data_IF_870452368534
#
_entry.id   IF_870452368534
#
_cell.length_a   1.000
_cell.length_b   1.000
_cell.length_c   1.000
_cell.angle_alpha   90.00
_cell.angle_beta   90.00
_cell.angle_gamma   90.00
#
_symmetry.space_group_name_H-M   'P 1'
#
loop_
_entity.id
_entity.type
_entity.pdbx_description
1 polymer ?
#
# COMPACT_ATOMS: atom_id res chain seq x y z
N UNK A 1 5.76 0.10 21.32
CA UNK A 1 5.21 0.38 20.32
C UNK A 1 5.36 2.06 19.75
N UNK A 2 5.95 2.10 18.56
CA UNK A 2 6.20 3.57 18.08
C UNK A 2 5.12 3.13 16.43
N UNK A 3 3.94 4.11 16.83
CA UNK A 3 3.50 3.43 15.34
C UNK A 3 3.70 4.43 14.25
N UNK A 4 4.08 4.00 12.93
CA UNK A 4 4.33 4.76 11.45
C UNK A 4 3.19 5.30 10.97
N UNK A 5 3.12 6.02 10.32
CA UNK A 5 2.20 6.66 9.41
C UNK A 5 2.37 6.42 7.46
N UNK A 6 1.71 6.01 7.02
CA UNK A 6 2.62 6.62 5.23
C UNK A 6 1.16 6.87 4.69
N UNK A 7 1.54 8.07 3.32
CA UNK A 7 0.47 8.48 2.59
C UNK A 7 0.21 7.35 1.48
N UNK A 8 -0.90 6.57 1.08
CA UNK A 8 -0.95 5.62 -0.03
C UNK A 8 -1.58 6.55 -1.32
N UNK A 9 -1.23 5.95 -2.00
CA UNK A 9 -2.03 6.48 -3.16
C UNK A 9 -2.47 5.58 -3.84
N UNK A 10 -4.17 5.27 -3.83
CA UNK A 10 -4.89 3.75 -4.20
C UNK A 10 -5.55 4.13 -5.74
N UNK A 11 -5.94 3.07 -6.28
CA UNK A 11 -6.75 2.79 -8.03
C UNK A 11 -7.85 2.55 -7.60
N UNK A 12 -8.33 3.21 -9.25
CA UNK A 12 -9.98 2.61 -9.34
C UNK A 12 -9.73 1.19 -9.37
N UNK A 13 -10.85 0.68 -9.55
CA UNK A 13 -11.01 -0.73 -9.27
C UNK A 13 -10.67 -1.90 -10.64
N UNK A 14 -10.51 -1.29 -11.59
CA UNK A 14 -10.25 -1.68 -12.73
C UNK A 14 -8.78 -2.08 -12.49
N UNK A 15 -7.82 -1.24 -12.27
CA UNK A 15 -6.40 -1.21 -11.69
C UNK A 15 -6.50 -2.06 -11.23
N UNK A 16 -6.92 -2.39 -9.63
CA UNK A 16 -6.72 -3.00 -8.38
C UNK A 16 -7.23 -4.18 -9.04
N UNK A 17 -7.79 -4.60 -9.46
CA UNK A 17 -8.63 -6.18 -10.06
C UNK A 17 -6.96 -6.38 -10.59
N UNK A 18 -6.69 -5.87 -11.88
CA UNK A 18 -5.19 -6.86 -12.61
C UNK A 18 -4.01 -6.60 -11.38
N UNK A 19 -3.74 -5.72 -10.49
CA UNK A 19 -2.55 -5.64 -9.67
C UNK A 19 -3.40 -7.34 -8.53
N UNK A 20 -4.40 -7.38 -8.08
CA UNK A 20 -4.77 -8.57 -7.45
C UNK A 20 -4.66 -10.04 -8.40
N UNK A 21 -4.99 -9.99 -9.46
CA UNK A 21 -4.69 -11.12 -10.31
C UNK A 21 -2.93 -11.45 -10.23
N UNK A 22 -2.65 -10.85 -10.15
CA UNK A 22 -0.88 -11.36 -9.99
C UNK A 22 -0.60 -11.64 -8.52
N UNK A 23 -1.40 -10.87 -7.22
CA UNK A 23 -1.12 -11.49 -6.06
C UNK A 23 -1.79 -13.23 -6.14
N UNK A 24 -2.72 -13.23 -6.85
CA UNK A 24 -3.72 -14.70 -7.13
C UNK A 24 -2.43 -15.26 -7.86
N UNK A 25 -2.12 -15.03 -8.90
CA UNK A 25 -1.20 -16.06 -9.35
C UNK A 25 -0.11 -16.55 -8.39
N UNK A 26 0.70 -15.57 -7.91
CA UNK A 26 1.59 -15.94 -6.95
C UNK A 26 1.09 -16.87 -5.64
N UNK A 27 0.06 -16.35 -4.92
CA UNK A 27 -0.78 -16.90 -3.84
C UNK A 27 -0.89 -18.46 -4.58
N UNK A 28 -1.30 -18.65 -5.69
CA UNK A 28 -1.73 -19.99 -6.03
C UNK A 28 -0.39 -21.14 -6.28
N UNK A 29 0.56 -20.29 -6.49
CA UNK A 29 1.76 -21.10 -6.77
C UNK A 29 2.50 -21.13 -5.09
N UNK A 30 2.02 -20.53 -4.44
CA UNK A 30 2.54 -20.96 -2.62
C UNK A 30 3.76 -20.29 -2.36
N UNK A 31 4.53 -19.12 -3.13
CA UNK A 31 5.34 -18.32 -3.90
C UNK A 31 5.44 -16.73 -2.42
N UNK A 32 4.03 -16.57 -2.06
CA UNK A 32 3.64 -15.24 -1.10
C UNK A 32 2.27 -15.26 -0.98
N UNK A 33 2.00 -15.00 -0.04
CA UNK A 33 0.53 -14.46 0.36
C UNK A 33 0.16 -13.37 1.32
N UNK A 34 1.26 -12.65 1.28
CA UNK A 34 1.51 -11.63 2.19
C UNK A 34 0.74 -10.58 2.31
N UNK A 35 0.71 -9.89 1.43
CA UNK A 35 -0.24 -8.88 1.14
C UNK A 35 -1.88 -8.89 1.21
N UNK A 36 -2.19 -10.61 0.60
CA UNK A 36 -3.78 -10.98 0.87
C UNK A 36 -3.90 -11.36 2.46
N UNK A 37 -2.79 -11.63 3.28
CA UNK A 37 -3.18 -12.40 5.04
C UNK A 37 -3.03 -10.39 5.55
N UNK A 38 -2.15 -9.76 5.50
CA UNK A 38 -2.72 -8.24 5.65
C UNK A 38 -3.50 -7.90 5.28
N UNK A 39 -4.78 -7.77 4.88
CA UNK A 39 -5.87 -7.31 3.80
C UNK A 39 -5.33 -5.86 3.66
N UNK A 40 -4.04 -6.16 2.83
CA UNK A 40 -3.76 -4.45 1.90
C UNK A 40 -4.73 -4.42 0.78
N UNK A 41 -4.72 -3.45 0.42
CA UNK A 41 -4.97 -2.74 -1.12
C UNK A 41 -3.77 -2.42 -1.85
N UNK A 42 -3.98 -2.89 -2.81
CA UNK A 42 -2.69 -2.22 -3.89
C UNK A 42 -2.64 -0.68 -4.21
N UNK A 43 -1.75 -0.60 -3.73
CA UNK A 43 -1.39 1.14 -3.66
C UNK A 43 0.18 1.97 -4.09
N UNK A 44 0.46 2.88 -4.29
CA UNK A 44 1.88 3.27 -4.32
C UNK A 44 2.16 4.36 -2.58
N UNK A 45 3.18 4.37 -2.25
CA UNK A 45 3.52 4.69 -1.37
C UNK A 45 3.96 6.43 -1.77
N UNK A 46 3.40 6.53 -1.42
CA UNK A 46 3.79 8.44 -1.20
C UNK A 46 4.98 8.98 -0.26
N UNK A 47 4.72 8.76 0.85
CA UNK A 47 5.16 9.07 2.20
C UNK A 47 5.25 8.26 3.11
N UNK A 48 6.23 7.72 4.17
CA UNK A 48 6.62 7.18 5.37
C UNK A 48 7.33 7.88 6.24
N UNK A 49 6.88 7.42 7.67
CA UNK A 49 7.56 7.96 8.71
C UNK A 49 6.94 7.58 9.78
N UNK A 50 8.08 7.28 10.86
CA UNK A 50 7.89 6.62 12.58
C UNK A 50 7.44 7.57 13.56
N UNK A 51 7.71 9.34 12.81
CA UNK A 51 7.88 9.64 13.90
C UNK A 51 6.55 10.90 13.44
N UNK A 52 5.78 10.89 12.56
CA UNK A 52 4.67 11.98 12.40
C UNK A 52 3.71 11.61 13.27
N UNK A 53 3.09 13.09 13.46
CA UNK A 53 1.66 13.67 14.14
C UNK A 53 0.49 13.42 12.95
N UNK A 54 -0.71 11.98 13.24
CA UNK A 54 -1.59 11.76 12.03
C UNK A 54 -2.42 13.34 11.84
N UNK A 55 -2.33 13.86 13.01
CA UNK A 55 -3.38 15.32 12.59
C UNK A 55 -2.68 16.09 11.33
N UNK A 56 -1.59 16.28 11.24
CA UNK A 56 -0.79 17.04 10.33
C UNK A 56 -0.69 16.33 9.17
N UNK A 57 -0.69 15.02 9.30
CA UNK A 57 -0.98 14.17 7.43
C UNK A 57 -2.40 14.52 7.18
N UNK A 58 -3.17 14.58 8.16
CA UNK A 58 -5.08 14.52 7.76
C UNK A 58 -5.31 15.92 7.52
N UNK A 59 -4.72 17.32 8.07
CA UNK A 59 -4.75 18.64 7.55
C UNK A 59 -3.97 18.23 6.39
N UNK A 60 -2.98 18.20 5.63
CA UNK A 60 -2.22 18.32 4.53
C UNK A 60 -3.15 17.77 3.50
N UNK A 61 -3.38 16.42 3.99
CA UNK A 61 -4.25 15.37 2.62
C UNK A 61 -5.72 16.06 2.20
N UNK A 62 -6.34 16.36 3.78
CA UNK A 62 -7.74 17.13 2.87
C UNK A 62 -7.46 18.47 1.86
N UNK A 63 -6.59 19.40 2.38
CA UNK A 63 -6.51 20.37 1.51
C UNK A 63 -6.33 19.78 0.22
N UNK A 64 -4.52 18.64 0.12
CA UNK A 64 -4.29 18.73 -1.08
C UNK A 64 -5.46 17.89 -2.39
N UNK A 65 -5.75 16.65 -1.33
CA UNK A 65 -6.53 16.02 -2.56
C UNK A 65 -7.76 16.78 -2.96
N UNK A 66 -7.92 17.98 -2.03
CA UNK A 66 -9.47 18.95 -2.62
C UNK A 66 -9.02 19.34 -4.52
N UNK A 67 -7.73 19.67 -4.46
CA UNK A 67 -7.62 20.23 -5.85
C UNK A 67 -6.68 19.62 -7.01
N UNK A 68 -7.06 17.97 -6.22
CA UNK A 68 -6.05 17.31 -7.30
C UNK A 68 -7.13 16.81 -8.20
N UNK A 69 -7.01 15.98 -9.32
CA UNK A 69 -7.71 15.22 -10.60
C UNK A 69 -7.34 13.73 -10.55
N UNK A 70 -8.20 12.81 -11.16
CA UNK A 70 -7.69 11.55 -10.62
C UNK A 70 -6.68 11.30 -11.69
N UNK A 71 -5.40 10.38 -11.18
CA UNK A 71 -4.37 10.73 -12.06
C UNK A 71 -4.12 9.56 -13.24
N UNK A 72 -3.90 9.52 -14.52
CA UNK A 72 -4.21 8.44 -15.54
C UNK A 72 -2.30 7.65 -14.92
N UNK A 73 -2.75 6.37 -15.01
CA UNK A 73 -1.60 5.53 -14.39
C UNK A 73 -1.26 3.84 -15.27
N UNK A 74 0.19 4.28 -15.90
CA UNK A 74 0.45 2.85 -16.66
C UNK A 74 1.50 2.14 -15.70
N UNK A 75 1.24 0.41 -15.58
CA UNK A 75 2.24 -0.20 -15.00
C UNK A 75 2.99 -0.82 -15.89
N UNK A 76 3.86 -0.79 -16.42
CA UNK A 76 4.56 -1.25 -17.38
C UNK A 76 5.64 -1.94 -17.31
N UNK A 77 6.28 -2.39 -15.94
CA UNK A 77 7.53 -2.63 -15.24
C UNK A 77 7.55 -3.58 -14.35
N UNK A 78 8.26 -4.80 -14.03
CA UNK A 78 8.28 -5.79 -13.00
C UNK A 78 9.79 -5.48 -12.52
N UNK A 79 9.99 -5.31 -11.31
CA UNK A 79 11.12 -4.72 -10.75
C UNK A 79 10.92 -5.34 -9.19
N UNK A 80 12.46 -5.52 -8.53
CA UNK A 80 12.35 -5.92 -6.84
C UNK A 80 13.79 -4.85 -6.75
N UNK A 81 13.74 -4.49 -5.38
CA UNK A 81 14.82 -3.28 -4.93
C UNK A 81 15.83 -4.41 -4.62
N UNK A 82 16.99 -3.97 -4.67
CA UNK A 82 17.85 -4.52 -3.95
C UNK A 82 17.84 -4.94 -2.45
N UNK A 83 18.55 -5.93 -1.60
CA UNK A 83 18.27 -6.16 -0.15
C UNK A 83 17.50 -7.33 0.03
N UNK A 84 17.48 -7.61 1.50
CA UNK A 84 17.13 -8.58 1.93
C UNK A 84 15.42 -8.90 2.07
N UNK A 85 14.66 -7.94 1.53
CA UNK A 85 13.17 -7.76 1.80
C UNK A 85 12.35 -8.22 1.28
N UNK A 86 12.92 -8.88 0.02
CA UNK A 86 12.43 -10.06 -0.90
C UNK A 86 11.65 -9.32 -1.52
N UNK A 87 10.93 -8.28 -2.10
CA UNK A 87 9.84 -7.66 -2.68
C UNK A 87 9.79 -7.45 -4.15
N UNK A 88 8.48 -7.90 -4.54
CA UNK A 88 8.56 -7.98 -6.08
C UNK A 88 7.58 -6.90 -6.97
N UNK A 89 7.59 -5.90 -7.21
CA UNK A 89 6.37 -4.54 -7.75
C UNK A 89 6.48 -4.75 -9.20
N UNK A 90 5.42 -3.90 -9.34
CA UNK A 90 5.00 -3.26 -10.28
C UNK A 90 5.37 -1.84 -10.24
N UNK A 91 5.78 -1.63 -11.63
CA UNK A 91 6.57 0.47 -11.23
C UNK A 91 5.49 1.12 -12.48
N UNK A 92 5.14 2.29 -12.45
CA UNK A 92 4.25 2.76 -13.50
C UNK A 92 5.27 3.25 -14.21
N UNK A 93 5.32 3.24 -15.26
CA UNK A 93 5.71 4.34 -16.47
C UNK A 93 5.91 6.06 -15.79
N UNK A 94 7.25 6.53 -15.27
CA UNK A 94 7.02 7.60 -15.11
C UNK A 94 6.45 8.87 -16.34
N UNK A 95 5.65 9.85 -15.60
CA UNK A 95 4.96 10.47 -16.16
C UNK A 95 4.74 11.96 -15.28
N UNK A 96 4.80 12.93 -16.15
CA UNK A 96 4.67 14.36 -15.43
C UNK A 96 4.21 14.31 -14.64
N UNK A 97 3.02 14.19 -15.02
CA UNK A 97 1.50 14.45 -13.72
C UNK A 97 1.92 13.51 -12.69
N UNK A 98 2.45 12.46 -12.42
CA UNK A 98 2.55 11.88 -11.26
C UNK A 98 4.12 12.14 -10.72
N UNK A 99 5.25 12.33 -10.94
CA UNK A 99 6.29 12.89 -10.65
C UNK A 99 5.92 14.73 -9.94
N UNK A 100 4.94 15.70 -10.82
CA UNK A 100 4.45 16.44 -10.13
C UNK A 100 3.71 16.46 -8.70
N UNK A 101 2.75 15.37 -8.78
CA UNK A 101 1.43 15.34 -7.54
C UNK A 101 2.59 15.18 -6.59
N UNK A 102 3.77 14.05 -7.05
CA UNK A 102 4.34 13.40 -5.48
C UNK A 102 5.22 14.94 -5.16
N UNK A 103 5.89 15.85 -5.76
CA UNK A 103 6.41 16.99 -5.57
C UNK A 103 5.70 18.15 -4.98
N UNK A 104 4.41 18.42 -5.15
CA UNK A 104 3.43 18.75 -4.76
C UNK A 104 3.06 18.64 -3.18
N UNK A 105 2.75 17.53 -3.12
CA UNK A 105 2.56 16.78 -1.76
C UNK A 105 3.85 16.86 -0.87
N UNK A 106 5.09 16.50 -1.43
CA UNK A 106 6.04 17.13 -0.40
C UNK A 106 5.59 18.23 -0.63
N UNK A 107 5.83 19.62 -1.27
CA UNK A 107 5.86 20.74 -1.02
C UNK A 107 4.77 21.03 0.47
N UNK A 108 3.52 20.68 0.22
CA UNK A 108 2.27 20.45 1.01
C UNK A 108 2.67 20.18 2.63
N UNK A 109 3.50 18.95 2.94
CA UNK A 109 3.84 18.35 4.23
C UNK A 109 5.26 19.54 4.41
N UNK A 110 6.60 19.54 4.22
CA UNK A 110 6.82 20.24 4.37
C UNK A 110 6.70 21.84 4.89
N UNK A 111 5.61 22.59 4.31
CA UNK A 111 5.07 23.39 4.83
C UNK A 111 4.25 23.76 6.03
N UNK A 112 3.75 22.28 6.50
CA UNK A 112 3.55 21.39 7.73
C UNK A 112 4.65 21.96 8.76
N UNK A 113 5.69 21.55 8.27
CA UNK A 113 6.90 21.11 9.20
C UNK A 113 7.24 19.80 9.71
N UNK A 114 6.34 19.28 8.32
CA UNK A 114 6.74 17.73 8.10
C UNK A 114 7.91 17.35 7.62
N UNK A 115 9.26 17.02 8.08
CA UNK A 115 10.04 16.29 7.59
C UNK A 115 10.06 14.58 6.67
N UNK A 116 10.79 15.27 5.62
CA UNK A 116 10.71 13.85 4.26
C UNK A 116 12.05 13.51 4.54
N UNK A 117 11.86 11.80 4.24
CA UNK A 117 13.05 11.04 4.18
C UNK A 117 13.43 11.39 3.03
N UNK A 118 14.84 10.65 2.72
CA UNK A 118 15.65 10.95 1.50
C UNK A 118 14.81 9.66 0.78
N UNK A 119 14.36 8.57 0.77
CA UNK A 119 13.92 7.71 -0.12
C UNK A 119 12.41 8.15 -0.55
N UNK A 120 11.59 8.94 -0.33
CA UNK A 120 10.62 10.02 -0.16
C UNK A 120 10.57 11.41 -0.99
N UNK A 121 11.98 11.56 -1.21
CA UNK A 121 12.20 13.28 -1.78
C UNK A 121 11.54 12.67 -3.89
N UNK A 122 11.40 14.16 -4.28
CA UNK A 122 11.25 14.31 -5.54
C UNK A 122 11.99 13.67 -6.53
N UNK A 123 13.95 13.63 -5.77
CA UNK A 123 14.78 13.48 -6.72
C UNK A 123 15.28 12.00 -6.36
N UNK A 124 14.87 11.39 -5.55
CA UNK A 124 15.01 9.77 -5.28
C UNK A 124 13.98 8.73 -5.28
N UNK A 125 12.83 8.82 -4.91
CA UNK A 125 11.36 8.80 -5.00
C UNK A 125 11.25 7.56 -6.34
N UNK A 126 11.16 6.38 -6.07
CA UNK A 126 10.66 5.30 -6.75
C UNK A 126 8.91 4.85 -6.62
N UNK A 127 8.18 5.33 -7.64
CA UNK A 127 7.42 4.73 -7.67
C UNK A 127 7.23 3.03 -7.60
N UNK A 128 6.13 2.61 -6.97
CA UNK A 128 6.10 1.30 -6.76
C UNK A 128 4.69 0.59 -6.42
N UNK A 129 4.02 -0.21 -6.79
CA UNK A 129 3.06 -0.70 -6.16
C UNK A 129 3.21 -2.43 -5.84
N UNK A 130 3.86 -2.57 -4.55
CA UNK A 130 4.25 -4.19 -4.18
C UNK A 130 2.95 -5.04 -4.84
N UNK A 131 3.84 -6.28 -5.05
CA UNK A 131 2.87 -7.40 -6.15
C UNK A 131 2.91 -8.58 -5.23
N UNK A 132 4.58 -8.60 -4.19
CA UNK A 132 4.94 -9.88 -3.13
C UNK A 132 5.69 -9.32 -2.41
N UNK A 133 5.64 -9.71 -1.14
CA UNK A 133 6.39 -9.60 0.12
C UNK A 133 7.08 -10.64 0.76
N UNK A 134 7.81 -10.53 1.21
CA UNK A 134 8.60 -12.08 1.65
C UNK A 134 8.95 -13.08 1.26
N UNK A 135 8.74 -13.35 -0.46
CA UNK A 135 9.52 -13.65 -1.72
C UNK A 135 10.27 -14.67 -1.07
N UNK A 136 10.76 -16.06 -0.79
CA UNK A 136 11.91 -16.72 -0.58
C UNK A 136 13.11 -17.07 -1.81
N UNK A 137 13.90 -16.27 -1.34
CA UNK A 137 15.06 -16.37 -2.61
C UNK A 137 15.25 -16.75 -3.36
N UNK A 138 14.78 -18.08 -3.25
CA UNK A 138 15.21 -19.76 -4.31
C UNK A 138 14.14 -19.59 -5.32
N UNK A 139 12.73 -18.66 -4.94
CA UNK A 139 11.57 -18.95 -5.49
C UNK A 139 12.15 -17.48 -6.02
N UNK A 140 12.91 -16.20 -6.03
CA UNK A 140 12.58 -15.21 -6.97
C UNK A 140 12.62 -15.26 -8.02
N UNK A 141 13.21 -15.94 -8.92
CA UNK A 141 13.50 -16.41 -10.23
C UNK A 141 11.90 -16.90 -11.20
N UNK A 142 11.21 -17.63 -10.52
CA UNK A 142 10.00 -18.08 -10.66
C UNK A 142 8.99 -17.11 -10.18
N UNK A 143 9.03 -16.77 -9.25
CA UNK A 143 8.25 -15.20 -9.39
C UNK A 143 8.38 -13.98 -10.23
N UNK A 144 9.13 -14.03 -10.63
CA UNK A 144 9.56 -12.88 -11.58
C UNK A 144 8.88 -13.20 -13.45
N UNK A 145 9.36 -14.45 -13.65
CA UNK A 145 8.90 -15.45 -15.13
C UNK A 145 7.47 -15.31 -14.36
N UNK A 146 6.84 -15.59 -13.53
CA UNK A 146 5.07 -15.35 -13.15
C UNK A 146 4.36 -14.38 -13.83
N UNK A 147 5.30 -13.10 -13.01
CA UNK A 147 4.71 -11.44 -13.22
C UNK A 147 4.95 -11.09 -14.52
N UNK A 148 6.28 -11.77 -15.31
CA UNK A 148 6.19 -11.50 -16.67
C UNK A 148 5.11 -11.95 -17.50
N UNK A 149 4.74 -12.57 -17.45
CA UNK A 149 3.42 -13.24 -18.38
C UNK A 149 2.10 -12.70 -17.92
N UNK A 150 2.40 -11.49 -17.25
CA UNK A 150 1.13 -10.53 -16.89
C UNK A 150 0.96 -9.97 -18.30
N UNK A 151 -0.15 -9.19 -18.65
CA UNK A 151 -0.50 -8.50 -20.34
C UNK A 151 -0.03 -7.20 -19.60
N UNK A 152 1.10 -6.82 -19.73
CA UNK A 152 1.56 -5.57 -19.55
C UNK A 152 1.49 -4.78 -21.03
N UNK A 153 1.28 -3.64 -20.96
CA UNK A 153 1.28 -2.99 -19.50
C UNK A 153 -0.10 -2.37 -19.29
N UNK A 154 -0.57 -2.11 -17.89
CA UNK A 154 -1.84 -2.41 -17.39
C UNK A 154 -2.19 -0.98 -17.05
N UNK A 155 -3.38 -0.55 -17.30
CA UNK A 155 -3.98 0.99 -17.58
C UNK A 155 -4.81 1.42 -16.47
N UNK A 156 -5.09 2.30 -16.12
CA UNK A 156 -6.10 2.61 -15.23
C UNK A 156 -6.14 4.11 -14.42
N UNK A 157 -6.52 4.63 -13.28
CA UNK A 157 -6.27 5.85 -12.37
C UNK A 157 -5.74 5.71 -10.92
N UNK A 158 -5.41 6.38 -10.32
CA UNK A 158 -5.10 6.42 -9.16
C UNK A 158 -5.95 7.54 -9.12
N UNK A 159 -7.20 7.30 -8.06
CA UNK A 159 -8.18 7.94 -7.36
C UNK A 159 -8.57 8.37 -6.06
N UNK A 160 -8.11 7.43 -5.63
CA UNK A 160 -7.67 8.25 -4.01
C UNK A 160 -6.57 7.86 -3.50
N UNK A 161 -6.39 8.97 -2.50
CA UNK A 161 -5.19 8.98 -1.32
C UNK A 161 -5.62 9.07 0.14
N UNK A 162 -4.92 8.37 0.86
CA UNK A 162 -4.99 7.79 2.27
C UNK A 162 -3.98 7.94 3.35
N UNK A 163 -4.05 7.52 4.68
CA UNK A 163 -3.30 7.47 5.89
C UNK A 163 -3.31 6.14 5.63
N UNK A 164 -2.27 5.19 5.98
CA UNK A 164 -1.93 3.74 6.10
C UNK A 164 -1.12 3.82 7.76
N UNK A 165 -1.78 3.46 8.78
CA UNK A 165 -0.86 3.15 10.10
C UNK A 165 -0.14 1.83 9.64
N UNK A 166 1.43 2.19 10.09
CA UNK A 166 2.76 1.08 9.45
C UNK A 166 2.82 1.16 10.63
N UNK A 167 2.63 -0.50 11.35
CA UNK A 167 3.48 -1.12 12.80
C UNK A 167 4.70 -0.88 12.29
N UNK A 168 5.40 -0.28 12.80
CA UNK A 168 6.90 -0.26 12.55
C UNK A 168 7.56 -1.11 13.92
N UNK A 169 7.76 -2.41 13.64
CA UNK A 169 8.44 -3.43 14.30
C UNK A 169 9.90 -2.70 14.63
N UNK A 170 10.23 -2.35 15.60
CA UNK A 170 11.71 -2.18 15.72
C UNK A 170 12.23 -2.90 15.46
N UNK A 171 13.42 -3.08 14.63
CA UNK A 171 13.87 -4.51 14.20
C UNK A 171 15.38 -4.48 14.82
N UNK A 172 15.85 -3.34 15.79
CA UNK A 172 17.07 -3.11 16.10
C UNK A 172 17.38 -3.55 18.01
N UNK A 173 16.58 -4.79 18.06
CA UNK A 173 15.97 -5.52 19.33
C UNK A 173 16.46 -7.05 19.25
N UNK A 174 16.27 -7.69 18.22
CA UNK A 174 15.88 -9.04 18.12
C UNK A 174 17.14 -9.81 17.29
N UNK A 175 18.05 -9.31 18.00
CA UNK A 175 18.78 -10.99 17.87
C UNK A 175 18.52 -12.15 18.48
N UNK A 176 17.90 -12.70 17.56
CA UNK A 176 17.43 -14.13 17.57
C UNK A 176 16.06 -14.68 17.88
N UNK A 177 15.61 -15.52 17.78
CA UNK A 177 13.92 -16.39 17.85
C UNK A 177 12.70 -14.92 17.26
N UNK A 178 12.14 -15.81 16.05
CA UNK A 178 11.39 -15.41 15.46
C UNK A 178 9.82 -15.30 16.82
N UNK A 179 9.48 -14.01 17.31
CA UNK A 179 8.31 -14.10 17.76
C UNK A 179 7.05 -14.03 16.84
N UNK A 180 6.43 -14.60 15.87
CA UNK A 180 5.52 -14.23 14.96
C UNK A 180 4.48 -14.24 15.93
N UNK A 181 4.00 -12.82 15.47
CA UNK A 181 2.65 -12.68 16.36
C UNK A 181 1.84 -12.24 14.71
N UNK A 182 0.48 -13.34 14.52
CA UNK A 182 -0.24 -13.32 13.94
C UNK A 182 -1.42 -12.63 14.27
N UNK A 183 -2.00 -11.29 12.91
CA UNK A 183 -3.68 -10.72 12.68
C UNK A 183 -4.58 -11.14 13.94
N UNK A 184 -4.53 -12.29 14.40
CA UNK A 184 -5.28 -12.88 15.59
C UNK A 184 -4.96 -11.90 17.32
N UNK A 185 -3.98 -11.03 17.39
CA UNK A 185 -3.99 -10.08 18.17
C UNK A 185 -4.78 -8.72 18.20
N UNK A 186 -5.46 -8.54 16.96
CA UNK A 186 -5.51 -7.08 16.26
C UNK A 186 -6.89 -7.18 16.77
N UNK A 187 -7.53 -8.57 16.99
CA UNK A 187 -8.91 -8.21 17.88
C UNK A 187 -9.09 -7.78 19.54
N UNK A 188 -8.14 -8.17 20.20
CA UNK A 188 -8.02 -7.87 21.69
C UNK A 188 -7.93 -6.36 21.58
N UNK A 189 -7.45 -5.95 20.51
CA UNK A 189 -7.46 -4.06 20.63
C UNK A 189 -7.90 -3.13 20.13
N UNK A 190 -8.83 -3.73 19.38
CA UNK A 190 -9.99 -3.01 18.92
C UNK A 190 -10.83 -2.59 20.24
N UNK A 191 -10.98 -3.63 20.68
CA UNK A 191 -11.71 -3.19 22.28
C UNK A 191 -11.61 -2.20 23.16
N UNK A 192 -10.61 -1.21 22.98
CA UNK A 192 -10.73 -0.27 23.46
C UNK A 192 -10.62 1.17 22.81
N UNK A 193 -11.56 1.19 21.34
CA UNK A 193 -11.60 2.53 20.56
C UNK A 193 -13.37 2.17 20.34
N UNK A 194 -14.24 3.07 20.39
CA UNK A 194 -15.42 3.27 20.70
C UNK A 194 -16.22 2.88 18.68
N UNK A 195 -16.35 2.13 18.11
CA UNK A 195 -16.60 1.99 16.92
C UNK A 195 -18.05 2.27 17.02
N UNK A 196 -18.91 3.14 17.18
CA UNK A 196 -19.94 3.46 16.45
C UNK A 196 -20.75 3.07 15.22
N UNK A 197 -21.80 2.06 15.02
CA UNK A 197 -22.41 1.91 13.84
C UNK A 197 -22.16 0.59 13.11
N UNK A 198 -22.62 -0.60 13.00
CA UNK A 198 -22.40 -1.52 12.12
C UNK A 198 -24.10 -1.87 11.95
N UNK A 199 -24.62 -2.02 10.92
CA UNK A 199 -26.01 -2.21 10.27
C UNK A 199 -25.90 -3.41 9.47
N UNK A 200 -26.38 -4.39 9.42
CA UNK A 200 -26.29 -5.96 8.64
C UNK A 200 -27.88 -5.75 8.13
N UNK A 201 -27.51 -6.03 6.72
CA UNK A 201 -28.31 -6.79 5.72
C UNK A 201 -28.11 -8.12 5.09
N UNK A 202 -28.20 -9.07 5.67
CA UNK A 202 -28.04 -10.59 4.96
C UNK A 202 -29.31 -10.85 3.77
N UNK A 203 -28.35 -10.97 3.17
CA UNK A 203 -29.33 -12.62 2.52
C UNK A 203 -28.68 -12.77 1.21
N UNK A 204 -28.83 -14.17 1.25
CA UNK A 204 -28.65 -15.59 0.63
C UNK A 204 -27.39 -15.95 0.05
N UNK A 205 -27.17 -17.36 -0.17
CA UNK A 205 -25.68 -18.33 -0.46
C UNK A 205 -25.97 -18.69 -2.18
N UNK A 206 -24.73 -18.08 -2.43
CA UNK A 206 -24.42 -19.60 -3.62
C UNK A 206 -23.44 -18.10 -4.63
N UNK A 207 -22.10 -19.12 -4.98
CA UNK A 207 -21.51 -18.41 -5.56
C UNK A 207 -20.11 -17.27 -4.43
N UNK A 208 -19.18 -17.94 -4.00
CA UNK A 208 -18.02 -16.86 -3.30
C UNK A 208 -18.03 -15.89 -3.69
N UNK A 209 -18.79 -14.86 -3.47
CA UNK A 209 -18.83 -13.40 -3.53
C UNK A 209 -18.06 -13.13 -2.24
N UNK A 210 -17.15 -13.09 -3.22
CA UNK A 210 -16.00 -12.24 -1.67
C UNK A 210 -16.52 -10.46 -1.89
N UNK A 211 -17.22 -10.93 -0.71
CA UNK A 211 -17.15 -9.09 0.01
C UNK A 211 -15.88 -8.77 0.94
N UNK A 212 -15.16 -8.21 0.02
CA UNK A 212 -14.13 -7.33 1.02
C UNK A 212 -14.51 -6.27 1.81
N UNK A 213 -14.30 -6.10 3.30
CA UNK A 213 -14.40 -4.76 3.85
C UNK A 213 -12.97 -4.68 4.18
N UNK A 214 -13.14 -3.37 3.34
CA UNK A 214 -12.17 -1.96 3.84
C UNK A 214 -11.97 -1.94 5.77
N UNK A 215 -11.52 -2.11 6.17
CA UNK A 215 -11.24 -1.80 7.63
C UNK A 215 -10.14 -0.83 7.73
N UNK A 216 -9.95 -0.01 7.06
CA UNK A 216 -8.85 1.76 6.96
C UNK A 216 -9.20 2.37 7.82
N UNK A 217 -8.27 2.21 9.05
CA UNK A 217 -8.81 2.89 10.31
C UNK A 217 -8.81 5.08 10.25
N UNK A 218 -8.23 5.41 8.72
CA UNK A 218 -8.32 6.57 8.00
C UNK A 218 -9.11 6.86 6.78
N UNK A 219 -9.79 7.54 6.72
CA UNK A 219 -10.71 7.72 5.60
C UNK A 219 -9.63 8.31 4.20
N UNK A 220 -10.07 7.81 3.13
CA UNK A 220 -9.41 7.73 2.06
C UNK A 220 -10.22 8.79 1.18
N UNK A 221 -9.43 9.71 0.42
CA UNK A 221 -9.60 11.05 -0.06
C UNK A 221 -9.86 11.02 -1.26
N UNK A 222 -11.14 11.23 -2.09
CA UNK A 222 -11.15 11.20 -3.54
C UNK A 222 -10.16 12.48 -4.01
N UNK A 223 -9.32 12.32 -5.30
CA UNK A 223 -8.32 12.44 -5.79
C UNK A 223 -8.86 13.01 -7.06
#
# INVERSE_FOLDING_TARGET
MSQGYAIELYFDPALENQVLKAWNVLARRQISTQLIEIESRPHITLYSSAYVEPTKLESVLRTFASKQEPLAMTFSTVGSPPGDNNVLFLSPTPSHSLLQFHSQLCDALKREGVEISEEYRPESWIPCCAVAQEVPKARMGEAFCLLRDLKLPVNGYAVDIGIRVCLLLKQDQFKGEALFFTVKQFHLFLSLVPVHVLSLKQNSPNFGSFMFFDVMPYSCLKV
#
